data_IF_250801724777
#
_entry.id   IF_250801724777
#
_cell.length_a   1.000
_cell.length_b   1.000
_cell.length_c   1.000
_cell.angle_alpha   90.00
_cell.angle_beta   90.00
_cell.angle_gamma   90.00
#
_symmetry.space_group_name_H-M   'P 1'
#
loop_
_entity.id
_entity.type
_entity.pdbx_description
1 polymer ?
#
# COMPACT_ATOMS: atom_id res chain seq x y z
N UNK A 1 65.36 40.32 -14.07
CA UNK A 1 64.31 39.83 -14.79
C UNK A 1 63.75 38.92 -13.79
N UNK A 2 62.77 39.25 -13.37
CA UNK A 2 61.27 39.80 -14.51
C UNK A 2 60.60 38.93 -13.23
N UNK A 3 59.63 39.06 -11.97
CA UNK A 3 58.74 39.00 -11.69
C UNK A 3 57.60 38.18 -12.02
N UNK A 4 56.58 37.52 -11.58
CA UNK A 4 55.18 36.93 -11.64
C UNK A 4 54.05 36.99 -12.82
N UNK A 5 53.61 36.41 -12.71
CA UNK A 5 52.08 35.95 -12.88
C UNK A 5 51.26 34.50 -12.59
N UNK A 6 51.07 33.87 -11.59
CA UNK A 6 50.51 32.89 -11.23
C UNK A 6 49.80 32.91 -10.36
N UNK A 7 48.78 33.76 -10.46
CA UNK A 7 47.58 33.55 -9.28
C UNK A 7 46.33 34.12 -10.39
N UNK A 8 45.31 33.95 -9.71
CA UNK A 8 43.72 34.60 -10.02
C UNK A 8 42.86 33.92 -11.11
N UNK A 9 42.98 32.49 -11.24
CA UNK A 9 41.64 31.88 -11.57
C UNK A 9 40.56 31.00 -10.79
N UNK A 10 41.39 30.66 -9.76
CA UNK A 10 40.57 29.99 -8.53
C UNK A 10 39.00 30.73 -7.86
N UNK A 11 39.50 31.97 -7.66
CA UNK A 11 38.78 32.72 -6.84
C UNK A 11 37.15 33.13 -7.88
N UNK A 12 37.14 33.75 -8.95
CA UNK A 12 36.25 34.01 -9.52
C UNK A 12 34.85 32.92 -9.91
N UNK A 13 35.68 31.19 -9.97
CA UNK A 13 34.59 30.45 -10.10
C UNK A 13 34.05 29.78 -8.92
N UNK A 14 34.54 30.22 -7.63
CA UNK A 14 34.26 30.02 -6.08
C UNK A 14 32.99 30.62 -5.33
N UNK A 15 33.69 31.96 -6.58
CA UNK A 15 31.72 33.44 -5.98
C UNK A 15 30.82 32.81 -6.71
N UNK A 16 30.74 32.80 -7.91
CA UNK A 16 29.79 32.25 -9.01
C UNK A 16 29.30 30.82 -8.33
N UNK A 17 29.78 29.73 -8.11
CA UNK A 17 28.99 28.39 -7.39
C UNK A 17 28.31 28.75 -6.43
N UNK A 18 29.30 29.57 -5.12
CA UNK A 18 28.35 30.19 -3.91
C UNK A 18 27.51 30.79 -4.07
N UNK A 19 27.33 31.57 -4.83
CA UNK A 19 25.78 32.10 -5.26
C UNK A 19 24.55 31.67 -6.25
N UNK A 20 25.29 30.81 -7.13
CA UNK A 20 24.41 29.96 -7.62
C UNK A 20 23.90 28.78 -6.76
N UNK A 21 24.71 28.34 -5.57
CA UNK A 21 24.01 27.74 -4.30
C UNK A 21 23.26 28.35 -3.35
N UNK A 22 23.53 29.76 -3.56
CA UNK A 22 22.55 30.07 -2.55
C UNK A 22 21.32 31.02 -3.27
N UNK A 23 21.37 31.06 -4.33
CA UNK A 23 20.00 31.05 -4.99
C UNK A 23 19.26 30.03 -5.12
N UNK A 24 19.90 28.97 -5.52
CA UNK A 24 19.14 27.58 -5.56
C UNK A 24 18.32 26.95 -3.96
N UNK A 25 19.18 27.40 -2.89
CA UNK A 25 18.63 27.42 -1.37
C UNK A 25 17.51 28.22 -0.93
N UNK A 26 17.75 29.60 -2.00
CA UNK A 26 16.31 30.24 -1.69
C UNK A 26 15.09 30.05 -2.61
N UNK A 27 15.35 29.43 -3.77
CA UNK A 27 14.42 28.89 -4.83
C UNK A 27 14.05 27.88 -4.08
N UNK A 28 14.43 26.47 -3.28
CA UNK A 28 14.09 25.29 -2.79
C UNK A 28 13.51 26.25 -1.23
N UNK A 29 13.84 27.04 -0.66
CA UNK A 29 13.10 27.56 0.14
C UNK A 29 11.29 27.89 -0.46
N UNK A 30 11.39 29.05 -1.44
CA UNK A 30 10.40 29.60 -2.09
C UNK A 30 9.53 28.30 -2.20
N UNK A 31 9.99 27.00 -2.77
CA UNK A 31 9.00 26.46 -3.34
C UNK A 31 8.31 25.61 -2.77
N UNK A 32 8.87 25.70 -1.04
CA UNK A 32 8.69 24.89 0.30
C UNK A 32 6.90 24.72 0.01
N UNK A 33 6.41 23.64 0.03
CA UNK A 33 4.72 23.53 0.48
C UNK A 33 4.44 23.45 1.84
N UNK A 34 2.97 24.01 2.12
CA UNK A 34 2.53 24.46 3.65
C UNK A 34 2.57 22.56 4.08
N UNK A 35 3.29 23.00 5.49
CA UNK A 35 3.11 21.59 6.44
C UNK A 35 1.69 20.80 6.02
N UNK A 36 0.85 20.91 5.86
CA UNK A 36 -0.24 20.74 5.67
C UNK A 36 0.12 19.81 4.41
N UNK A 37 0.07 20.53 3.18
CA UNK A 37 0.83 19.82 2.59
C UNK A 37 1.30 18.62 2.09
N UNK A 38 2.57 18.99 2.38
CA UNK A 38 3.27 18.00 2.61
C UNK A 38 2.90 16.64 3.56
N UNK A 39 2.58 16.64 4.44
CA UNK A 39 2.04 15.65 5.48
C UNK A 39 1.04 14.54 4.72
N UNK A 40 0.20 15.51 4.29
CA UNK A 40 -0.99 14.82 3.45
C UNK A 40 -0.24 13.58 2.28
N UNK A 41 0.45 14.41 1.93
CA UNK A 41 1.20 13.94 0.65
C UNK A 41 2.17 13.12 1.05
N UNK A 42 2.93 13.03 2.27
CA UNK A 42 3.96 12.00 2.64
C UNK A 42 3.00 10.44 3.29
N UNK A 43 1.83 10.95 3.85
CA UNK A 43 0.69 10.27 4.00
C UNK A 43 0.38 9.08 3.25
N UNK A 44 -0.08 9.81 2.37
CA UNK A 44 -0.60 9.21 0.80
C UNK A 44 0.53 8.55 -0.07
N UNK A 45 1.64 8.93 -0.34
CA UNK A 45 2.70 7.35 -0.51
C UNK A 45 2.95 6.42 0.36
N UNK A 46 2.45 6.83 1.38
CA UNK A 46 3.19 5.93 2.60
C UNK A 46 1.49 4.71 2.72
N UNK A 47 0.83 5.26 2.68
CA UNK A 47 -0.91 4.32 2.38
C UNK A 47 -1.09 4.11 1.15
N UNK A 48 -0.59 4.27 0.29
CA UNK A 48 -0.69 3.87 -0.95
C UNK A 48 -0.31 2.22 -1.50
N UNK A 49 -1.12 1.84 -1.90
CA UNK A 49 -1.13 -0.04 -1.96
C UNK A 49 -0.38 -0.38 -2.87
N UNK A 50 -0.04 0.74 -3.75
CA UNK A 50 0.59 0.15 -5.23
C UNK A 50 1.54 1.70 -5.73
N UNK A 51 2.28 0.49 -6.34
CA UNK A 51 3.50 1.96 -7.08
C UNK A 51 2.66 2.53 -8.29
N UNK A 52 1.77 2.20 -8.38
CA UNK A 52 1.02 2.90 -9.24
C UNK A 52 -0.30 4.21 -8.53
N UNK A 53 -0.61 4.19 -7.50
CA UNK A 53 -1.07 4.93 -6.96
C UNK A 53 -0.08 6.24 -6.36
N UNK A 54 0.95 5.78 -5.82
CA UNK A 54 1.93 6.78 -5.12
C UNK A 54 2.15 7.37 -6.39
N UNK A 55 2.38 7.22 -7.81
CA UNK A 55 1.98 8.03 -9.14
C UNK A 55 1.06 8.70 -9.36
N UNK A 56 -0.02 8.16 -8.87
CA UNK A 56 -1.51 8.82 -9.29
C UNK A 56 -1.85 8.40 -10.63
N UNK A 57 -1.18 6.99 -10.92
CA UNK A 57 -1.59 6.68 -12.75
C UNK A 57 -2.72 5.39 -12.30
N UNK A 58 -3.44 5.30 -13.64
CA UNK A 58 -4.34 3.73 -13.64
C UNK A 58 -3.35 2.80 -13.80
N UNK A 59 -4.19 1.56 -12.45
CA UNK A 59 -3.43 0.09 -12.13
C UNK A 59 -3.50 -0.43 -13.38
N UNK A 60 -2.56 -1.48 -13.58
CA UNK A 60 -3.35 -2.27 -14.36
C UNK A 60 -3.86 -3.45 -14.55
N UNK A 61 -4.62 -4.17 -15.59
CA UNK A 61 -5.76 -4.97 -15.69
C UNK A 61 -5.24 -6.03 -15.98
N UNK A 62 -5.94 -7.30 -15.94
CA UNK A 62 -5.86 -8.55 -17.38
C UNK A 62 -6.76 -8.83 -17.88
N UNK A 63 -6.72 -8.86 -19.59
CA UNK A 63 -7.61 -10.35 -20.25
C UNK A 63 -7.68 -11.19 -19.66
N UNK A 64 -8.66 -11.72 -20.89
CA UNK A 64 -9.21 -13.16 -20.46
C UNK A 64 -8.48 -14.22 -20.38
N UNK A 65 -7.13 -13.92 -20.61
CA UNK A 65 -6.17 -15.02 -20.23
C UNK A 65 -5.34 -14.68 -19.55
N UNK A 66 -5.72 -14.15 -18.57
CA UNK A 66 -5.14 -13.63 -17.56
C UNK A 66 -3.60 -12.81 -17.40
N UNK A 67 -3.23 -12.24 -18.72
CA UNK A 67 -2.03 -11.46 -19.13
C UNK A 67 -2.35 -10.01 -18.15
N UNK A 68 -1.21 -9.33 -18.09
CA UNK A 68 -1.01 -7.70 -17.38
C UNK A 68 -1.73 -6.94 -18.77
N UNK A 69 -2.70 -5.90 -18.90
CA UNK A 69 -3.14 -5.39 -20.02
C UNK A 69 -2.41 -3.45 -19.25
N UNK A 70 -1.46 -2.95 -19.46
CA UNK A 70 -1.32 -1.64 -18.81
C UNK A 70 -1.20 -0.70 -19.93
N UNK A 71 -1.35 0.71 -19.70
CA UNK A 71 -1.70 1.75 -20.89
C UNK A 71 -0.48 2.44 -20.22
N UNK A 72 0.92 3.10 -20.13
CA UNK A 72 1.68 3.44 -18.72
C UNK A 72 1.06 4.60 -19.95
N UNK A 73 1.06 5.90 -18.66
CA UNK A 73 1.06 7.41 -18.79
C UNK A 73 2.65 7.86 -19.54
N UNK A 74 2.65 8.54 -20.34
CA UNK A 74 3.78 9.08 -21.27
C UNK A 74 4.59 9.15 -20.43
N UNK A 75 5.84 9.23 -20.69
CA UNK A 75 7.31 9.37 -19.39
C UNK A 75 6.79 11.12 -19.06
N UNK A 76 6.54 12.21 -19.85
CA UNK A 76 6.35 13.29 -19.28
C UNK A 76 5.42 13.65 -18.18
N UNK A 77 4.48 12.55 -18.47
CA UNK A 77 3.42 12.72 -17.38
C UNK A 77 3.63 12.15 -16.30
N UNK A 78 4.41 11.69 -15.60
CA UNK A 78 5.39 10.74 -15.02
C UNK A 78 6.79 11.65 -14.21
N UNK A 79 7.31 12.23 -14.91
CA UNK A 79 8.09 13.24 -14.71
C UNK A 79 7.47 14.22 -13.82
N UNK A 80 6.59 15.04 -14.96
CA UNK A 80 5.93 15.96 -14.30
C UNK A 80 5.35 15.77 -12.96
N UNK A 81 4.29 14.40 -12.49
CA UNK A 81 3.75 13.70 -11.30
C UNK A 81 4.79 14.15 -10.13
N UNK A 82 6.10 13.23 -10.81
CA UNK A 82 7.24 13.31 -10.01
C UNK A 82 7.64 14.12 -8.86
N UNK A 83 8.21 15.35 -10.14
CA UNK A 83 8.53 16.82 -9.59
C UNK A 83 7.21 17.42 -8.97
N UNK A 84 5.95 17.55 -9.05
CA UNK A 84 5.10 18.41 -8.37
C UNK A 84 5.06 17.32 -6.87
N UNK A 85 5.39 15.81 -6.73
CA UNK A 85 5.43 15.41 -5.58
C UNK A 85 6.58 15.66 -4.84
N UNK A 86 7.73 15.39 -5.34
CA UNK A 86 8.99 15.79 -4.74
C UNK A 86 9.03 16.99 -4.19
N UNK A 87 8.50 18.12 -4.18
CA UNK A 87 8.03 19.14 -3.35
C UNK A 87 7.70 19.27 -2.05
N UNK A 88 6.84 17.99 -1.88
CA UNK A 88 6.31 17.95 -0.56
C UNK A 88 7.36 17.17 0.34
N UNK A 89 8.25 16.08 -0.37
CA UNK A 89 9.03 15.04 0.80
C UNK A 89 10.31 15.16 0.49
N UNK A 90 10.75 15.82 -0.51
CA UNK A 90 12.02 15.49 -1.15
C UNK A 90 13.09 15.88 0.37
N UNK A 91 14.55 15.49 0.74
CA UNK A 91 14.62 15.85 2.40
C UNK A 91 15.39 17.33 2.23
N UNK A 92 15.73 18.10 0.73
CA UNK A 92 16.35 19.13 1.11
C UNK A 92 15.30 20.46 1.10
N UNK A 93 13.95 20.23 1.16
CA UNK A 93 13.14 21.33 0.41
C UNK A 93 11.79 21.25 1.91
N UNK A 94 11.41 19.94 2.21
CA UNK A 94 10.41 19.47 3.27
C UNK A 94 10.95 19.12 4.65
N UNK A 95 10.44 19.79 5.42
CA UNK A 95 10.57 19.61 6.67
C UNK A 95 9.73 18.90 7.77
N UNK A 96 9.46 18.10 7.03
CA UNK A 96 8.25 16.65 7.59
C UNK A 96 9.16 15.83 8.03
N UNK A 97 9.33 14.76 9.29
CA UNK A 97 10.26 14.23 9.91
C UNK A 97 10.33 13.11 9.02
N UNK A 98 9.57 12.67 8.31
CA UNK A 98 8.93 11.08 7.08
C UNK A 98 9.16 11.70 6.11
N UNK A 99 9.76 13.25 5.80
CA UNK A 99 10.36 13.35 4.19
C UNK A 99 11.24 12.26 3.58
N UNK A 100 12.25 11.59 4.33
CA UNK A 100 12.96 10.97 3.28
C UNK A 100 12.59 9.21 3.29
N UNK A 101 11.63 8.49 3.62
CA UNK A 101 10.79 7.62 3.90
C UNK A 101 9.72 7.99 2.71
N UNK A 102 9.05 8.75 2.79
CA UNK A 102 7.94 9.47 1.28
C UNK A 102 8.55 9.24 -0.19
N UNK A 103 10.07 10.24 0.18
CA UNK A 103 10.87 10.91 -0.89
C UNK A 103 11.18 9.37 -1.09
N UNK A 104 11.22 8.15 -0.53
CA UNK A 104 12.31 6.77 -1.29
C UNK A 104 11.32 5.71 -2.08
N UNK A 105 9.92 6.03 -1.34
CA UNK A 105 8.67 5.11 -2.03
C UNK A 105 8.55 5.65 -3.61
N UNK A 106 8.49 6.99 -3.34
CA UNK A 106 8.20 8.40 -4.72
C UNK A 106 9.05 7.85 -5.90
N UNK A 107 10.47 7.72 -5.68
CA UNK A 107 11.67 7.79 -6.11
C UNK A 107 11.41 6.04 -6.76
N UNK A 108 11.24 5.34 -5.99
CA UNK A 108 11.04 3.58 -6.10
C UNK A 108 9.90 3.68 -7.33
N UNK A 109 8.60 4.11 -7.06
CA UNK A 109 7.65 4.00 -7.74
C UNK A 109 7.93 4.48 -8.82
N UNK A 110 8.78 5.83 -9.39
CA UNK A 110 8.98 6.49 -10.53
C UNK A 110 9.94 5.53 -11.28
N UNK A 111 11.31 5.23 -10.96
CA UNK A 111 12.10 4.38 -11.63
C UNK A 111 11.59 3.26 -11.93
N UNK A 112 10.23 2.57 -11.60
CA UNK A 112 9.88 1.32 -11.67
C UNK A 112 9.30 1.68 -13.19
N UNK A 113 7.94 2.47 -12.63
CA UNK A 113 7.28 3.00 -13.75
C UNK A 113 7.96 3.61 -15.42
N UNK A 114 9.26 4.05 -15.04
CA UNK A 114 9.97 4.85 -16.45
C UNK A 114 11.26 3.72 -16.86
N UNK A 115 10.93 2.19 -15.96
CA UNK A 115 12.10 1.22 -16.16
C UNK A 115 12.93 1.95 -15.91
N UNK A 116 13.07 2.59 -15.67
CA UNK A 116 15.21 2.73 -14.95
C UNK A 116 15.81 1.78 -14.10
N UNK A 117 15.09 0.90 -13.78
CA UNK A 117 15.61 -0.20 -12.97
C UNK A 117 15.38 -1.59 -13.95
N UNK A 118 14.78 -1.40 -15.46
CA UNK A 118 14.73 -2.67 -15.60
C UNK A 118 13.85 -3.69 -14.95
N UNK A 119 12.63 -3.38 -14.19
CA UNK A 119 11.63 -3.62 -13.08
C UNK A 119 10.32 -3.73 -13.56
N UNK A 120 10.04 -2.65 -14.68
CA UNK A 120 8.29 -2.44 -14.83
C UNK A 120 7.49 -3.70 -15.18
N UNK A 121 7.90 -4.63 -15.91
CA UNK A 121 6.82 -5.43 -16.90
C UNK A 121 7.06 -6.20 -15.90
N UNK A 122 8.16 -7.17 -14.93
CA UNK A 122 7.71 -7.74 -13.49
C UNK A 122 6.85 -7.16 -12.36
N UNK A 123 7.04 -6.17 -12.37
CA UNK A 123 6.10 -5.17 -10.91
C UNK A 123 4.30 -5.41 -11.74
N UNK A 124 4.67 -4.77 -12.82
CA UNK A 124 2.96 -5.48 -13.69
C UNK A 124 2.35 -6.72 -13.59
N UNK A 125 3.12 -7.28 -13.71
CA UNK A 125 2.67 -9.07 -13.97
C UNK A 125 3.12 -9.94 -12.15
N UNK A 126 3.45 -8.93 -11.65
CA UNK A 126 3.43 -9.23 -10.26
C UNK A 126 1.78 -8.69 -9.62
N UNK A 127 2.26 -7.45 -9.50
CA UNK A 127 0.34 -6.97 -9.15
C UNK A 127 -0.75 -7.16 -9.83
N UNK A 128 -0.56 -7.79 -11.16
CA UNK A 128 -1.89 -9.07 -11.57
C UNK A 128 -2.19 -10.11 -11.08
N UNK A 129 -1.15 -10.76 -11.02
CA UNK A 129 -0.87 -12.11 -10.43
C UNK A 129 -1.58 -11.87 -8.96
N UNK A 130 -1.40 -11.03 -7.96
CA UNK A 130 -1.89 -10.93 -6.72
C UNK A 130 -3.28 -10.23 -6.84
N UNK A 131 -3.68 -9.43 -7.51
CA UNK A 131 -5.11 -8.96 -7.97
C UNK A 131 -6.12 -10.27 -8.72
N UNK A 132 -5.17 -11.41 -9.09
CA UNK A 132 -5.93 -12.57 -9.72
C UNK A 132 -6.36 -13.12 -8.59
N UNK A 133 -5.30 -13.59 -7.70
CA UNK A 133 -5.14 -14.57 -6.56
C UNK A 133 -6.49 -13.80 -5.68
N UNK A 134 -6.11 -12.38 -5.53
CA UNK A 134 -7.19 -12.22 -4.62
C UNK A 134 -8.77 -12.20 -5.04
N UNK A 135 -9.17 -11.89 -6.19
CA UNK A 135 -10.34 -12.06 -6.80
C UNK A 135 -10.72 -13.44 -6.54
N UNK A 136 -9.78 -14.98 -6.73
CA UNK A 136 -9.80 -16.33 -6.11
C UNK A 136 -10.62 -16.86 -5.10
N UNK A 137 -9.82 -15.86 -4.05
CA UNK A 137 -9.85 -16.55 -2.49
C UNK A 137 -11.21 -15.25 -2.72
N UNK A 138 -12.13 -14.37 -2.60
CA UNK A 138 -13.17 -13.84 -2.85
C UNK A 138 -14.10 -14.61 -3.19
N UNK A 139 -14.18 -15.07 -4.57
CA UNK A 139 -15.14 -16.10 -5.15
C UNK A 139 -14.90 -17.19 -4.28
N UNK A 140 -13.78 -18.21 -3.66
CA UNK A 140 -13.89 -19.07 -3.02
C UNK A 140 -14.21 -18.71 -1.21
N UNK A 141 -14.38 -17.82 -0.34
CA UNK A 141 -15.03 -17.64 0.56
C UNK A 141 -16.35 -17.09 0.01
N UNK A 142 -16.78 -16.56 -0.66
CA UNK A 142 -18.19 -16.09 -1.13
C UNK A 142 -18.88 -17.38 -1.31
N UNK A 143 -18.70 -18.30 -2.53
CA UNK A 143 -18.80 -19.73 -2.15
C UNK A 143 -19.44 -20.64 -1.03
N UNK A 144 -18.21 -20.91 -0.14
CA UNK A 144 -18.79 -21.14 1.30
C UNK A 144 -19.42 -20.51 2.42
N UNK A 145 -19.48 -19.50 1.97
CA UNK A 145 -20.44 -18.77 3.13
C UNK A 145 -21.74 -19.06 3.01
N UNK A 146 -22.42 -19.46 2.04
CA UNK A 146 -23.77 -19.99 1.95
C UNK A 146 -24.34 -21.72 2.31
N UNK A 147 -23.02 -22.04 2.76
CA UNK A 147 -23.74 -23.81 2.97
C UNK A 147 -23.13 -24.26 4.56
N UNK A 148 -22.45 -23.58 5.25
CA UNK A 148 -21.79 -23.55 6.43
C UNK A 148 -22.26 -23.31 7.74
N UNK A 149 -22.83 -21.90 8.02
CA UNK A 149 -23.26 -21.45 9.15
C UNK A 149 -24.48 -21.55 9.58
N UNK A 150 -25.79 -21.93 9.13
CA UNK A 150 -26.84 -21.84 9.82
C UNK A 150 -27.48 -23.36 10.05
N UNK A 151 -26.66 -24.75 10.07
CA UNK A 151 -27.05 -26.05 10.41
C UNK A 151 -26.42 -26.41 11.38
N UNK A 152 -25.11 -25.34 12.24
CA UNK A 152 -24.51 -26.04 13.31
C UNK A 152 -25.04 -25.80 14.66
N UNK A 153 -25.40 -24.60 15.45
CA UNK A 153 -25.76 -23.67 15.67
C UNK A 153 -27.04 -24.57 16.29
N UNK A 154 -28.12 -24.39 15.44
CA UNK A 154 -29.44 -25.08 15.48
C UNK A 154 -29.23 -26.50 15.66
N UNK A 155 -28.82 -27.61 15.09
CA UNK A 155 -28.69 -29.06 15.38
C UNK A 155 -27.66 -29.29 16.44
N UNK A 156 -27.19 -28.30 17.24
CA UNK A 156 -26.33 -28.56 17.95
C UNK A 156 -27.18 -28.68 19.91
N UNK A 157 -28.10 -27.37 19.32
CA UNK A 157 -29.44 -27.24 20.51
C UNK A 157 -30.29 -27.85 20.25
N UNK A 158 -30.86 -28.43 19.07
CA UNK A 158 -31.65 -29.55 19.01
C UNK A 158 -30.99 -31.00 19.56
N UNK A 159 -30.22 -31.06 19.27
CA UNK A 159 -29.54 -32.53 19.81
C UNK A 159 -29.39 -31.94 21.35
N UNK A 160 -29.08 -31.52 21.81
CA UNK A 160 -29.03 -30.86 23.41
C UNK A 160 -30.25 -30.31 24.23
N UNK A 161 -31.31 -30.58 23.11
CA UNK A 161 -32.37 -30.35 24.17
C UNK A 161 -33.09 -31.57 23.65
N UNK A 162 -32.38 -32.91 22.89
CA UNK A 162 -33.42 -34.17 22.78
C UNK A 162 -32.65 -35.35 23.80
N UNK A 163 -30.65 -35.00 24.20
CA UNK A 163 -30.43 -35.44 25.29
C UNK A 163 -31.25 -35.02 26.90
N UNK A 164 -31.49 -33.96 26.85
CA UNK A 164 -32.26 -33.37 28.06
C UNK A 164 -33.85 -33.89 28.01
N UNK A 165 -34.55 -34.31 27.11
CA UNK A 165 -35.57 -34.85 27.16
C UNK A 165 -35.42 -36.02 27.18
N UNK A 166 -34.73 -37.13 26.98
CA UNK A 166 -34.56 -38.23 27.04
C UNK A 166 -33.77 -38.75 28.42
N UNK A 167 -33.06 -37.92 28.88
CA UNK A 167 -33.01 -37.88 30.38
C UNK A 167 -33.70 -37.76 31.39
N UNK A 168 -34.93 -36.99 31.47
CA UNK A 168 -36.04 -35.92 31.97
C UNK A 168 -37.27 -37.72 31.94
N UNK A 169 -36.82 -37.81 30.95
CA UNK A 169 -37.81 -39.26 30.52
C UNK A 169 -37.62 -40.74 31.30
N UNK A 170 -36.20 -40.86 31.10
CA UNK A 170 -35.87 -42.02 31.87
C UNK A 170 -35.52 -41.74 33.65
N UNK A 171 -36.05 -40.37 33.67
CA UNK A 171 -35.36 -40.27 35.39
C UNK A 171 -37.11 -40.56 35.88
N UNK A 172 -38.30 -40.03 35.34
CA UNK A 172 -39.34 -40.21 35.35
C UNK A 172 -39.95 -42.04 35.61
N UNK A 173 -39.62 -42.46 34.32
CA UNK A 173 -39.63 -43.97 33.99
C UNK A 173 -39.27 -44.80 35.41
N UNK A 174 -37.81 -44.21 36.29
CA UNK A 174 -37.16 -44.78 37.33
C UNK A 174 -38.16 -44.47 38.38
N UNK A 175 -38.70 -43.00 38.32
CA UNK A 175 -39.71 -42.70 40.12
C UNK A 175 -40.76 -43.95 40.19
N UNK A 176 -41.16 -43.97 38.56
CA UNK A 176 -42.48 -44.53 39.02
C UNK A 176 -42.41 -46.48 38.64
N UNK A 177 -41.08 -46.78 38.75
CA UNK A 177 -41.09 -48.08 39.02
C UNK A 177 -40.57 -48.48 40.46
N UNK A 178 -39.89 -47.25 41.22
CA UNK A 178 -39.95 -47.47 42.43
C UNK A 178 -40.91 -46.82 43.38
N UNK A 179 -42.09 -46.40 42.88
CA UNK A 179 -43.30 -46.02 43.90
C UNK A 179 -43.98 -47.56 43.20
N UNK A 180 -43.81 -47.83 42.64
CA UNK A 180 -44.63 -50.01 42.55
C UNK A 180 -43.42 -50.80 43.11
N UNK A 181 -42.64 -50.33 44.38
CA UNK A 181 -42.69 -51.43 44.78
C UNK A 181 -43.26 -52.49 45.74
N UNK A 182 -42.71 -53.62 45.99
CA UNK A 182 -43.58 -55.02 45.98
C UNK A 182 -44.46 -54.92 47.03
N UNK A 183 -45.98 -55.87 47.01
CA UNK A 183 -46.69 -55.76 48.01
C UNK A 183 -46.21 -56.84 49.10
#
# INVERSE_FOLDING_TARGET
AGASSGVVHRDKASLAEAEAKEAARKARKAARKSWREQEEAILSLMTAKSIFARLRVGEPSWDETGKPVWQPPGERFLQRTYEELKLCCHPDISTHPRCKEGFALLTEAYETLTDRNGKRDSAIAEFVAQAIQREKRRAESSGQGQSSSSGSAAASMAESLAARMKAKLAEQKARQASEKGPS
#
